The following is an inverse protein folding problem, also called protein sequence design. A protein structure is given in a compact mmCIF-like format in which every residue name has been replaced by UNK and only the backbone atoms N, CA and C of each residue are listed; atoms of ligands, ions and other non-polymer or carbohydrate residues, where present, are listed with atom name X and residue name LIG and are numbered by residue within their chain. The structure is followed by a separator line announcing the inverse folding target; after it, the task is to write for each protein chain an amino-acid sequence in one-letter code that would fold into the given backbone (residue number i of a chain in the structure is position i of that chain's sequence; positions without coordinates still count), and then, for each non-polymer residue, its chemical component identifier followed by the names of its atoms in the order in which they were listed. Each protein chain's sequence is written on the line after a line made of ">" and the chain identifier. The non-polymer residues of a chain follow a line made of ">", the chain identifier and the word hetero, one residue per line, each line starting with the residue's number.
data_IF_096233869514
#
_entry.id   IF_096233869514
#
_cell.length_a   1.000
_cell.length_b   1.000
_cell.length_c   1.000
_cell.angle_alpha   90.00
_cell.angle_beta   90.00
_cell.angle_gamma   90.00
#
_symmetry.space_group_name_H-M   'P 1'
#
loop_
_entity.id
_entity.type
_entity.pdbx_description
1 polymer ?
#
# COMPACT_ATOMS: atom_id res chain seq x y z
N UNK A 1 -29.64 -75.58 -2.68
CA UNK A 1 -29.89 -74.78 -1.81
C UNK A 1 -28.80 -74.07 -1.28
N UNK A 2 -28.11 -73.19 -1.61
CA UNK A 2 -27.32 -72.23 -0.95
C UNK A 2 -27.32 -71.52 -0.01
N UNK A 3 -26.53 -71.73 1.28
CA UNK A 3 -26.78 -70.59 2.41
C UNK A 3 -25.76 -69.25 2.12
N UNK A 4 -26.36 -68.64 2.27
CA UNK A 4 -25.77 -67.28 2.21
C UNK A 4 -24.72 -67.00 3.60
N UNK A 5 -24.05 -66.96 3.91
CA UNK A 5 -23.39 -66.58 5.03
C UNK A 5 -22.96 -64.95 5.00
N UNK A 6 -23.63 -63.64 5.37
CA UNK A 6 -23.65 -62.50 5.80
C UNK A 6 -22.58 -62.12 7.11
N UNK A 7 -21.36 -62.21 6.69
CA UNK A 7 -20.38 -61.18 6.69
C UNK A 7 -20.07 -60.47 6.80
N UNK A 8 -20.73 -59.37 8.22
CA UNK A 8 -20.52 -57.94 8.15
C UNK A 8 -19.28 -57.97 9.04
N UNK A 9 -18.83 -56.94 7.53
CA UNK A 9 -17.71 -56.51 8.02
C UNK A 9 -17.75 -55.68 9.07
N UNK A 10 -16.42 -54.62 9.72
CA UNK A 10 -16.99 -53.88 10.93
C UNK A 10 -16.97 -52.73 10.03
N UNK A 11 -17.73 -51.98 10.49
CA UNK A 11 -18.23 -50.52 10.31
C UNK A 11 -16.93 -49.27 9.90
N UNK A 12 -16.95 -49.39 8.71
CA UNK A 12 -15.81 -47.96 8.13
C UNK A 12 -15.97 -46.79 9.78
N UNK A 13 -15.31 -47.05 10.75
CA UNK A 13 -15.40 -45.99 11.54
C UNK A 13 -15.56 -44.81 11.56
N UNK A 14 -16.02 -43.84 11.32
CA UNK A 14 -16.32 -42.26 11.54
C UNK A 14 -14.81 -41.79 11.98
N UNK A 15 -14.21 -41.08 10.78
CA UNK A 15 -13.11 -40.24 10.92
C UNK A 15 -13.52 -39.09 11.98
N UNK A 16 -12.76 -39.47 13.44
CA UNK A 16 -13.33 -38.30 14.37
C UNK A 16 -12.54 -37.34 13.77
N UNK A 17 -12.63 -36.11 13.14
CA UNK A 17 -11.81 -34.95 12.64
C UNK A 17 -11.98 -34.05 13.76
N UNK A 18 -10.78 -34.31 14.53
CA UNK A 18 -10.35 -33.18 15.80
C UNK A 18 -9.92 -32.26 14.61
N UNK A 19 -10.85 -31.03 15.07
CA UNK A 19 -11.04 -29.47 14.99
C UNK A 19 -9.66 -28.93 15.77
N UNK A 20 -8.41 -29.08 15.67
CA UNK A 20 -6.92 -28.49 16.54
C UNK A 20 -7.35 -27.05 16.24
N UNK A 21 -7.63 -26.14 17.25
CA UNK A 21 -7.44 -24.49 17.29
C UNK A 21 -6.46 -24.08 16.70
N UNK A 22 -6.33 -24.14 15.43
CA UNK A 22 -4.51 -23.47 15.15
C UNK A 22 -4.99 -21.85 15.36
N UNK A 23 -4.32 -21.63 16.14
CA UNK A 23 -3.95 -20.16 16.24
C UNK A 23 -2.61 -19.86 15.72
N UNK A 24 -2.74 -18.69 14.66
CA UNK A 24 -2.32 -18.29 13.61
C UNK A 24 -1.89 -16.57 13.84
N UNK A 25 -0.50 -16.17 13.35
CA UNK A 25 -0.50 -14.67 13.70
C UNK A 25 -1.00 -14.12 12.72
N UNK A 26 -2.36 -13.69 12.33
CA UNK A 26 -3.20 -13.16 11.82
C UNK A 26 -3.75 -12.18 13.07
N UNK A 27 -4.06 -10.61 12.45
CA UNK A 27 -4.23 -9.82 13.35
C UNK A 27 -5.63 -9.50 12.49
N UNK A 28 -6.70 -9.22 12.87
CA UNK A 28 -7.84 -8.82 12.43
C UNK A 28 -8.04 -7.41 12.53
N UNK A 29 -7.71 -7.01 11.11
CA UNK A 29 -7.51 -4.97 10.92
C UNK A 29 -9.38 -4.69 10.72
N UNK A 30 -10.07 -3.70 11.26
CA UNK A 30 -11.36 -3.70 11.32
C UNK A 30 -10.40 -1.82 11.10
N UNK A 31 -11.16 -1.37 10.10
CA UNK A 31 -11.80 -0.02 9.87
C UNK A 31 -12.81 0.62 9.85
N UNK A 32 -12.80 1.27 10.64
CA UNK A 32 -13.68 2.18 11.18
C UNK A 32 -14.41 3.22 10.62
N UNK A 33 -13.23 4.05 10.20
CA UNK A 33 -13.78 5.02 9.87
C UNK A 33 -13.23 5.05 7.90
N UNK A 34 -13.63 5.54 6.86
CA UNK A 34 -12.85 5.80 5.84
C UNK A 34 -12.04 7.33 5.43
N UNK A 35 -10.79 7.61 6.19
CA UNK A 35 -10.27 9.01 4.79
C UNK A 35 -10.27 8.60 4.12
N UNK A 36 -10.23 9.84 3.37
CA UNK A 36 -10.42 10.44 1.88
C UNK A 36 -8.90 10.05 1.53
N UNK A 37 -8.39 8.67 0.73
CA UNK A 37 -6.95 8.63 0.75
C UNK A 37 -7.07 8.56 -0.80
N UNK A 38 -5.36 9.13 -1.09
CA UNK A 38 -4.87 9.86 -2.33
C UNK A 38 -3.67 9.02 -2.74
N UNK A 39 -3.75 8.62 -3.73
CA UNK A 39 -2.74 7.54 -4.43
C UNK A 39 -2.12 9.05 -5.25
N UNK A 40 -0.69 9.04 -5.23
CA UNK A 40 0.13 10.13 -6.01
C UNK A 40 1.36 9.30 -6.18
N UNK A 41 1.64 9.12 -7.43
CA UNK A 41 2.95 8.59 -8.33
C UNK A 41 4.25 9.81 -8.38
N UNK A 42 5.40 9.22 -8.09
CA UNK A 42 6.55 10.28 -8.12
C UNK A 42 7.33 9.99 -9.36
N UNK A 43 7.75 10.68 -10.18
CA UNK A 43 8.55 10.71 -11.35
C UNK A 43 9.57 11.51 -11.28
N UNK A 44 10.67 11.20 -11.02
CA UNK A 44 11.89 11.56 -10.45
C UNK A 44 12.36 11.96 -12.38
N UNK A 45 13.41 12.92 -12.34
CA UNK A 45 13.84 13.50 -14.11
C UNK A 45 15.20 12.45 -14.01
N UNK A 46 15.37 12.73 -15.15
CA UNK A 46 16.86 11.76 -15.68
C UNK A 46 18.36 12.39 -14.83
N UNK A 47 18.72 11.72 -14.34
CA UNK A 47 20.32 12.27 -14.17
C UNK A 47 21.48 12.09 -15.58
N UNK A 48 22.10 12.93 -15.92
CA UNK A 48 22.86 12.71 -16.74
C UNK A 48 22.42 11.90 -18.25
N UNK A 49 20.73 12.43 -18.54
CA UNK A 49 20.14 11.98 -19.21
C UNK A 49 19.76 10.28 -19.50
N UNK A 50 20.08 10.11 -18.19
CA UNK A 50 19.81 8.56 -17.89
C UNK A 50 18.41 8.24 -16.80
N UNK A 51 17.77 7.45 -17.11
CA UNK A 51 16.60 6.79 -16.24
C UNK A 51 17.46 6.49 -15.10
N UNK A 52 16.91 6.77 -13.79
CA UNK A 52 17.24 6.15 -12.59
C UNK A 52 16.84 4.66 -12.33
N UNK A 53 17.82 3.64 -12.55
CA UNK A 53 17.10 2.26 -12.68
C UNK A 53 17.65 1.32 -11.39
N UNK A 54 18.62 2.22 -10.80
CA UNK A 54 19.20 1.66 -9.30
C UNK A 54 17.95 1.89 -7.83
N UNK A 55 17.35 1.21 -7.70
CA UNK A 55 16.30 1.39 -6.41
C UNK A 55 16.72 1.79 -5.39
N UNK A 56 18.19 1.93 -4.57
CA UNK A 56 18.33 2.57 -3.64
C UNK A 56 19.17 4.08 -4.03
N UNK A 57 19.13 4.08 -5.00
CA UNK A 57 19.59 5.70 -5.36
C UNK A 57 18.01 6.21 -5.31
N UNK A 58 17.14 5.51 -6.02
CA UNK A 58 15.82 6.17 -6.32
C UNK A 58 15.20 6.15 -4.73
N UNK A 59 14.96 5.29 -4.03
CA UNK A 59 14.83 5.79 -2.85
C UNK A 59 15.56 6.28 -1.65
N UNK A 60 16.69 6.75 -2.08
CA UNK A 60 17.45 7.81 -1.50
C UNK A 60 17.24 9.53 -1.98
N UNK A 61 16.76 9.51 -3.32
CA UNK A 61 16.23 10.54 -3.92
C UNK A 61 14.88 11.00 -3.53
N UNK A 62 14.13 10.00 -3.24
CA UNK A 62 12.74 10.61 -2.74
C UNK A 62 12.63 10.63 -1.04
N UNK A 63 13.44 10.09 -0.98
CA UNK A 63 13.53 10.49 0.76
C UNK A 63 14.03 11.86 1.09
N UNK A 64 15.00 12.32 0.23
CA UNK A 64 15.31 13.82 -0.03
C UNK A 64 15.11 14.73 0.29
N UNK A 65 13.73 14.52 -1.54
CA UNK A 65 12.72 15.30 -1.69
C UNK A 65 11.56 15.22 -0.64
N UNK A 66 11.20 14.25 0.09
CA UNK A 66 10.13 14.86 1.25
C UNK A 66 11.05 15.10 2.08
N UNK A 67 12.06 14.85 2.82
CA UNK A 67 12.99 15.66 3.54
C UNK A 67 12.73 17.50 3.56
N UNK A 68 13.24 17.65 2.25
CA UNK A 68 13.02 19.27 1.73
C UNK A 68 11.74 19.48 1.31
N UNK A 69 10.98 19.03 1.39
CA UNK A 69 9.70 19.69 1.10
C UNK A 69 8.33 18.52 2.08
N UNK A 70 8.75 18.58 2.91
CA UNK A 70 7.64 17.54 4.05
C UNK A 70 6.29 18.25 3.39
N UNK A 71 5.93 16.79 3.27
CA UNK A 71 3.72 17.06 3.07
C UNK A 71 3.35 17.34 4.88
N UNK A 72 2.19 18.19 4.57
CA UNK A 72 1.69 18.79 6.54
C UNK A 72 0.81 17.63 6.59
N UNK A 73 0.23 16.67 5.88
CA UNK A 73 -0.74 15.79 6.51
C UNK A 73 -0.06 15.00 6.61
N UNK A 74 -0.82 13.73 7.12
CA UNK A 74 -0.63 12.05 7.12
C UNK A 74 -0.32 11.25 5.80
N UNK A 75 0.63 11.23 5.38
CA UNK A 75 1.13 10.24 4.71
C UNK A 75 2.24 9.39 4.43
N UNK A 76 1.85 8.19 4.08
CA UNK A 76 2.96 7.06 3.28
C UNK A 76 3.55 7.21 2.41
N UNK A 77 5.01 6.68 2.28
CA UNK A 77 5.31 6.58 0.55
C UNK A 77 6.15 5.02 1.24
N UNK A 78 6.27 4.51 -0.28
CA UNK A 78 6.91 2.88 -0.64
C UNK A 78 8.49 3.42 -1.01
N UNK A 79 8.82 4.66 -0.65
CA UNK A 79 10.09 5.29 -1.18
C UNK A 79 10.45 4.65 -2.75
N UNK A 80 10.01 4.96 -3.30
CA UNK A 80 9.95 4.03 -4.90
C UNK A 80 9.11 4.54 -5.73
N UNK A 81 8.01 4.63 -6.08
CA UNK A 81 7.09 4.99 -6.34
C UNK A 81 5.73 5.93 -6.25
N UNK A 82 5.25 5.34 -5.25
CA UNK A 82 3.68 5.74 -4.56
C UNK A 82 4.06 6.53 -3.40
N UNK A 83 3.34 7.43 -3.06
CA UNK A 83 2.52 7.82 -2.18
C UNK A 83 1.40 7.67 -1.87
N UNK A 84 0.82 7.78 -0.63
CA UNK A 84 -0.60 7.52 -0.12
C UNK A 84 -0.84 8.57 1.21
N UNK A 85 -1.81 9.69 0.94
CA UNK A 85 -1.63 10.80 2.25
C UNK A 85 -3.74 10.27 1.74
N UNK A 86 -3.81 10.68 2.95
CA UNK A 86 -5.02 11.73 3.82
C UNK A 86 -4.98 13.02 3.40
N UNK A 87 -6.25 12.99 2.92
CA UNK A 87 -6.36 14.33 1.58
C UNK A 87 -5.45 14.44 0.87
N UNK A 88 -5.28 16.16 0.25
CA UNK A 88 -4.33 16.70 -0.47
C UNK A 88 -2.59 16.41 0.01
N UNK A 89 -1.82 16.15 -0.71
CA UNK A 89 -0.72 15.58 -0.28
C UNK A 89 0.14 16.92 0.03
N UNK A 90 0.36 17.60 -0.81
CA UNK A 90 0.47 19.53 -0.95
C UNK A 90 -0.67 20.21 -1.04
N UNK A 91 -1.00 21.46 -0.73
CA UNK A 91 -1.93 22.53 -1.05
C UNK A 91 -1.93 22.92 -2.31
N UNK A 92 -1.07 22.76 -3.44
CA UNK A 92 -0.85 22.85 -4.67
C UNK A 92 -1.71 21.99 -5.57
N UNK A 93 -1.78 20.76 -4.83
CA UNK A 93 -2.21 19.49 -5.26
C UNK A 93 -3.05 19.46 -6.13
N UNK A 94 -3.76 19.29 -7.15
CA UNK A 94 -5.11 19.44 -8.02
C UNK A 94 -5.98 17.87 -7.50
N UNK A 95 -6.87 18.13 -7.40
CA UNK A 95 -8.20 17.13 -7.03
C UNK A 95 -8.45 16.16 -8.51
N UNK A 96 -7.98 16.70 -9.59
CA UNK A 96 -8.37 15.74 -10.86
C UNK A 96 -6.97 15.23 -11.14
N UNK A 97 -7.77 13.32 -11.44
CA UNK A 97 -6.30 12.55 -11.92
C UNK A 97 -5.66 12.86 -12.61
N UNK A 98 -4.47 12.62 -12.75
CA UNK A 98 -3.58 12.87 -14.11
C UNK A 98 -3.00 14.48 -13.91
N UNK A 99 -3.28 15.17 -12.62
CA UNK A 99 -2.66 16.38 -12.76
C UNK A 99 -1.23 16.04 -12.10
N UNK A 100 -0.31 16.68 -12.87
CA UNK A 100 1.23 16.88 -12.34
C UNK A 100 1.50 17.99 -11.83
N UNK A 101 2.03 18.14 -10.77
CA UNK A 101 2.66 18.78 -9.81
C UNK A 101 4.14 19.01 -9.44
N UNK A 102 4.83 20.05 -10.34
CA UNK A 102 6.53 19.68 -10.32
C UNK A 102 7.17 20.66 -8.73
N UNK A 103 8.23 19.58 -8.53
CA UNK A 103 8.68 20.29 -7.21
C UNK A 103 10.28 20.03 -7.43
N UNK A 104 11.09 21.24 -7.49
CA UNK A 104 12.08 21.61 -7.74
C UNK A 104 13.15 20.92 -6.08
N UNK A 105 13.66 20.19 -5.83
CA UNK A 105 14.22 19.77 -4.89
C UNK A 105 15.95 19.29 -5.42
N UNK A 106 16.80 19.29 -4.36
CA UNK A 106 18.16 19.34 -4.50
C UNK A 106 18.64 17.87 -4.27
N UNK A 107 19.95 17.70 -4.73
CA UNK A 107 20.35 16.23 -4.78
C UNK A 107 22.05 16.57 -4.34
N UNK A 108 22.81 15.46 -3.60
CA UNK A 108 24.26 15.67 -3.63
C UNK A 108 24.70 15.26 -5.25
N UNK A 109 25.86 16.13 -5.71
CA UNK A 109 26.36 16.57 -6.72
C UNK A 109 27.80 15.04 -6.59
N UNK A 110 28.42 14.67 -7.80
CA UNK A 110 29.70 13.93 -7.61
C UNK A 110 30.46 14.23 -6.89
N UNK A 111 30.50 15.98 -6.80
CA UNK A 111 31.65 16.68 -5.85
C UNK A 111 31.44 17.03 -4.66
N UNK A 112 30.78 16.52 -3.97
CA UNK A 112 29.52 17.24 -3.01
C UNK A 112 28.69 18.65 -3.31
N UNK A 113 28.54 19.10 -4.52
CA UNK A 113 27.88 19.98 -4.68
C UNK A 113 26.25 19.81 -4.98
N UNK A 114 25.93 20.91 -4.27
CA UNK A 114 24.08 20.31 -4.56
C UNK A 114 23.72 20.86 -5.99
N UNK A 115 22.97 19.67 -6.15
CA UNK A 115 22.74 19.78 -8.06
C UNK A 115 20.90 19.89 -7.88
N UNK A 116 20.81 21.00 -8.56
CA UNK A 116 18.68 21.45 -8.68
C UNK A 116 18.22 19.82 -9.96
N UNK A 117 17.27 19.22 -9.20
CA UNK A 117 16.56 18.37 -9.70
C UNK A 117 14.81 18.93 -9.97
N UNK A 118 14.09 18.23 -10.65
CA UNK A 118 12.87 19.06 -11.05
C UNK A 118 12.68 17.16 -10.93
N UNK A 119 11.51 16.61 -9.98
CA UNK A 119 10.61 15.62 -9.77
C UNK A 119 9.56 15.86 -10.15
N UNK A 120 8.56 15.39 -10.91
CA UNK A 120 6.95 15.48 -10.60
C UNK A 120 6.11 14.52 -9.70
N UNK A 121 4.98 14.82 -9.31
CA UNK A 121 4.47 13.91 -8.16
C UNK A 121 2.58 14.61 -9.50
N UNK A 122 2.29 13.12 -9.68
CA UNK A 122 1.16 12.89 -10.37
C UNK A 122 0.37 12.10 -9.41
N UNK A 123 -1.04 13.06 -9.21
CA UNK A 123 -1.80 12.72 -8.95
C UNK A 123 -3.03 11.22 -9.61
N UNK A 124 -2.79 10.47 -8.95
CA UNK A 124 -3.85 9.28 -9.99
C UNK A 124 -5.12 8.93 -9.79
N UNK A 125 -5.81 9.51 -8.59
CA UNK A 125 -6.72 9.03 -7.80
C UNK A 125 -6.96 9.06 -6.46
N UNK A 126 -8.76 8.76 -5.76
CA UNK A 126 -8.85 8.05 -4.96
C UNK A 126 -9.18 7.03 -5.00
N UNK A 127 -8.24 6.68 -3.17
CA UNK A 127 -8.48 4.99 -3.18
C UNK A 127 -9.89 4.62 -3.14
N UNK A 128 -9.98 3.71 -4.05
CA UNK A 128 -11.63 3.22 -4.07
C UNK A 128 -11.96 2.35 -2.98
N UNK A 129 -11.87 2.31 -1.76
CA UNK A 129 -12.91 1.34 -0.74
C UNK A 129 -13.48 0.44 -1.11
N UNK A 130 -14.92 0.85 -1.68
CA UNK A 130 -15.91 0.01 -2.06
C UNK A 130 -15.00 -1.47 -3.28
N UNK A 131 -14.27 -0.98 -3.90
CA UNK A 131 -14.17 -1.64 -5.33
C UNK A 131 -12.94 -2.54 -4.50
N UNK A 132 -12.34 -2.79 -3.45
CA UNK A 132 -11.66 -3.48 -2.42
C UNK A 132 -12.65 -4.67 -2.09
N UNK A 133 -13.52 -3.56 -0.86
CA UNK A 133 -14.28 -4.75 -0.34
C UNK A 133 -15.16 -5.57 -1.08
N UNK A 134 -15.66 -5.42 -2.24
CA UNK A 134 -16.16 -6.24 -3.41
C UNK A 134 -15.76 -7.04 -4.03
N UNK A 135 -14.25 -6.58 -3.94
CA UNK A 135 -13.18 -8.10 -4.21
C UNK A 135 -13.10 -8.80 -3.29
N UNK A 136 -12.65 -8.33 -1.80
CA UNK A 136 -12.51 -9.46 -0.52
C UNK A 136 -13.68 -10.00 -0.45
N UNK A 137 -15.02 -9.54 -0.65
CA UNK A 137 -16.51 -10.01 -0.05
C UNK A 137 -16.74 -11.07 -1.40
N UNK A 138 -16.33 -10.87 -2.36
CA UNK A 138 -16.58 -11.67 -4.14
C UNK A 138 -16.15 -13.31 -4.03
N UNK A 139 -15.20 -14.00 -2.67
CA UNK A 139 -14.77 -14.99 -2.58
C UNK A 139 -14.28 -15.80 -3.79
N UNK A 140 -14.29 -14.80 -5.23
CA UNK A 140 -14.24 -15.36 -6.46
C UNK A 140 -12.75 -14.46 -6.71
N UNK A 141 -11.51 -15.79 -6.68
CA UNK A 141 -10.36 -15.34 -6.92
C UNK A 141 -9.53 -14.68 -8.45
N UNK A 142 -10.26 -13.63 -8.59
CA UNK A 142 -10.30 -13.10 -9.71
C UNK A 142 -8.42 -11.77 -9.31
N UNK A 143 -7.45 -12.23 -9.74
CA UNK A 143 -6.61 -11.86 -9.57
C UNK A 143 -6.51 -9.81 -9.50
N UNK A 144 -5.98 -9.46 -8.24
CA UNK A 144 -6.17 -8.28 -7.91
C UNK A 144 -4.51 -7.68 -8.39
N UNK A 145 -4.80 -6.64 -9.27
CA UNK A 145 -3.32 -6.13 -9.81
C UNK A 145 -2.28 -5.94 -8.37
N UNK A 146 -1.05 -6.37 -8.07
CA UNK A 146 -0.13 -6.32 -7.32
C UNK A 146 0.08 -4.91 -6.64
N UNK A 147 -0.26 -3.88 -7.36
CA UNK A 147 -0.59 -2.31 -6.79
C UNK A 147 -1.76 -2.30 -5.89
N UNK A 148 -2.43 -2.87 -5.64
CA UNK A 148 -3.92 -2.67 -5.09
C UNK A 148 -3.60 -3.63 -4.24
N UNK A 149 -3.09 -4.58 -4.12
CA UNK A 149 -2.81 -5.33 -2.66
C UNK A 149 -1.42 -4.33 -1.76
N UNK A 150 -0.88 -4.15 -2.44
CA UNK A 150 0.06 -2.92 -1.73
C UNK A 150 -0.79 -1.72 -0.67
N UNK A 151 -1.68 -1.35 -2.00
CA UNK A 151 -2.51 -0.35 -1.08
C UNK A 151 -2.91 -0.97 0.48
N UNK A 152 -3.19 -2.02 0.28
CA UNK A 152 -3.70 -2.70 1.62
C UNK A 152 -2.15 -2.33 2.93
N UNK A 153 -1.09 -2.37 2.85
CA UNK A 153 -0.10 -2.51 3.51
C UNK A 153 -0.30 -0.86 3.80
N UNK A 154 0.14 -0.30 2.71
CA UNK A 154 -0.17 1.73 2.86
C UNK A 154 -1.06 2.26 3.74
N UNK A 155 -1.85 1.89 3.77
CA UNK A 155 -3.48 1.85 4.21
C UNK A 155 -3.19 1.45 5.79
N UNK A 156 -2.50 0.36 6.29
CA UNK A 156 -2.69 -0.01 7.28
C UNK A 156 -1.56 0.76 8.58
N UNK A 157 -0.23 1.36 7.31
CA UNK A 157 0.55 2.21 7.84
C UNK A 157 -0.26 3.74 8.28
N UNK A 158 -0.87 4.11 7.15
CA UNK A 158 -1.78 5.38 7.25
C UNK A 158 -2.66 5.20 8.60
N UNK A 159 -3.27 4.53 8.42
CA UNK A 159 -4.10 4.11 9.82
C UNK A 159 -3.54 4.05 10.87
N UNK A 160 -2.61 3.29 11.00
CA UNK A 160 -2.04 3.01 12.10
C UNK A 160 -0.74 4.41 12.78
N UNK A 161 -0.68 5.40 11.88
CA UNK A 161 0.07 6.69 11.98
C UNK A 161 -1.43 7.76 12.47
N UNK A 162 -2.25 7.41 11.55
CA UNK A 162 -3.37 8.37 12.27
C UNK A 162 -3.90 8.10 13.45
N UNK A 163 -3.94 6.83 14.07
CA UNK A 163 -4.18 6.18 15.01
C UNK A 163 -3.32 7.16 16.38
N UNK A 164 -2.16 7.01 16.03
CA UNK A 164 -0.87 7.45 17.02
C UNK A 164 -1.35 8.87 17.23
N UNK A 165 -1.57 9.58 15.81
CA UNK A 165 -1.43 10.90 16.24
C UNK A 165 -3.18 11.67 17.14
N UNK A 166 -4.16 10.97 16.86
CA UNK A 166 -5.36 10.84 17.33
C UNK A 166 -5.12 10.69 18.77
N UNK A 167 -4.47 9.55 19.10
CA UNK A 167 -4.17 9.40 20.73
C UNK A 167 -3.50 10.35 21.13
N UNK A 168 -2.31 11.00 20.31
CA UNK A 168 -1.55 11.84 20.81
C UNK A 168 -1.79 13.10 20.87
N UNK A 169 -3.00 13.66 20.72
CA UNK A 169 -4.24 14.84 20.42
C UNK A 169 -3.87 15.35 19.73
N UNK A 170 -3.12 15.14 18.43
CA UNK A 170 -2.77 16.62 17.06
C UNK A 170 -3.23 15.93 16.39
N UNK A 171 -4.24 16.89 16.75
CA UNK A 171 -5.56 16.80 15.58
C UNK A 171 -5.80 18.09 15.19
#
# INVERSE_FOLDING_TARGET
>A
MGQWVSKIGPSCGDINVQHVAVQANYFKVNFASSPDLRRYRIQLDQINSKDIVKRELRRALIKALLEQHPPSGIWVSDYFEYIVSVDKLYPVCSDSAGTVTNVLHHRPGRNGTWVAMQSSIIYEGSFQRSALQAHVASNTSSFVPDAELRMDEYYIMVQYQWLQCAECGIV
#
